data_IF_118470268789
#
_entry.id   IF_118470268789
#
_cell.length_a   1.000
_cell.length_b   1.000
_cell.length_c   1.000
_cell.angle_alpha   90.00
_cell.angle_beta   90.00
_cell.angle_gamma   90.00
#
_symmetry.space_group_name_H-M   'P 1'
#
loop_
_entity.id
_entity.type
_entity.pdbx_description
1 polymer ?
#
# COMPACT_ATOMS: atom_id res chain seq x y z
N UNK A 1 -11.11 -5.77 -27.83
CA UNK A 1 -9.68 -6.84 -28.32
C UNK A 1 -9.34 -8.17 -27.26
N UNK A 2 -9.42 -9.12 -27.62
CA UNK A 2 -9.02 -10.41 -26.47
C UNK A 2 -7.97 -10.49 -25.68
N UNK A 3 -7.84 -10.14 -24.54
CA UNK A 3 -6.85 -10.18 -23.74
C UNK A 3 -6.67 -11.13 -22.78
N UNK A 4 -5.53 -11.66 -22.71
CA UNK A 4 -5.55 -13.60 -22.78
C UNK A 4 -5.52 -13.76 -21.05
N UNK A 5 -5.74 -12.49 -20.21
CA UNK A 5 -6.10 -12.52 -18.59
C UNK A 5 -7.18 -11.69 -18.19
N UNK A 6 -7.78 -10.99 -19.34
CA UNK A 6 -8.79 -10.07 -18.94
C UNK A 6 -10.47 -10.12 -20.12
N UNK A 7 -10.38 -11.76 -20.83
CA UNK A 7 -11.54 -11.35 -21.79
C UNK A 7 -11.74 -10.49 -22.55
N UNK A 8 -12.68 -10.25 -23.22
CA UNK A 8 -13.04 -9.16 -24.12
C UNK A 8 -13.24 -7.65 -23.46
N UNK A 9 -11.86 -6.90 -23.90
CA UNK A 9 -12.51 -5.63 -23.50
C UNK A 9 -12.58 -4.35 -24.35
N UNK A 10 -13.76 -3.30 -24.28
CA UNK A 10 -13.83 -2.41 -24.62
C UNK A 10 -12.68 -1.35 -24.58
N UNK A 11 -12.90 -0.86 -25.76
CA UNK A 11 -11.95 0.03 -26.16
C UNK A 11 -11.61 1.17 -25.20
N UNK A 12 -12.62 1.51 -24.23
CA UNK A 12 -12.56 2.61 -23.19
C UNK A 12 -12.19 1.45 -21.67
N UNK A 13 -12.47 0.28 -21.85
CA UNK A 13 -11.76 -0.34 -21.09
C UNK A 13 -10.37 -0.88 -20.93
N UNK A 14 -9.82 -0.88 -22.22
CA UNK A 14 -8.15 -0.72 -22.82
C UNK A 14 -7.96 0.61 -22.34
N UNK A 15 -8.17 1.37 -22.47
CA UNK A 15 -7.78 2.87 -22.43
C UNK A 15 -7.69 3.00 -20.87
N UNK A 16 -8.69 2.79 -20.05
CA UNK A 16 -8.67 2.62 -18.57
C UNK A 16 -7.47 2.27 -18.00
N UNK A 17 -7.38 1.02 -18.44
CA UNK A 17 -6.13 -0.34 -18.08
C UNK A 17 -4.94 0.09 -17.90
N UNK A 18 -4.57 0.69 -19.51
CA UNK A 18 -3.47 1.26 -19.89
C UNK A 18 -2.80 2.14 -19.45
N UNK A 19 -3.91 3.41 -18.92
CA UNK A 19 -3.17 4.56 -19.01
C UNK A 19 -3.54 5.34 -17.50
N UNK A 20 -4.67 5.58 -16.90
CA UNK A 20 -5.53 5.54 -15.90
C UNK A 20 -5.31 4.98 -14.86
N UNK A 21 -5.23 3.53 -15.07
CA UNK A 21 -4.48 1.96 -13.81
C UNK A 21 -3.28 2.70 -13.19
N UNK A 22 -2.14 2.33 -14.33
CA UNK A 22 -0.90 2.92 -14.28
C UNK A 22 -0.35 4.22 -13.63
N UNK A 23 -1.57 4.88 -14.41
CA UNK A 23 -1.23 6.95 -13.95
C UNK A 23 -1.24 6.58 -12.21
N UNK A 24 -2.03 5.95 -11.77
CA UNK A 24 -2.85 6.28 -10.28
C UNK A 24 -2.14 5.11 -9.71
N UNK A 25 -1.57 3.79 -9.76
CA UNK A 25 -0.50 3.44 -8.82
C UNK A 25 0.74 4.18 -8.82
N UNK A 26 1.25 4.78 -10.09
CA UNK A 26 2.61 5.34 -9.85
C UNK A 26 2.60 6.38 -9.00
N UNK A 27 1.49 7.14 -9.34
CA UNK A 27 1.03 8.21 -7.82
C UNK A 27 0.95 8.55 -6.72
N UNK A 28 0.44 7.09 -6.62
CA UNK A 28 0.36 6.57 -5.00
C UNK A 28 1.63 5.83 -4.44
N UNK A 29 2.57 5.38 -5.18
CA UNK A 29 3.38 4.88 -4.85
C UNK A 29 4.89 6.22 -4.57
N UNK A 30 4.28 6.98 -5.52
CA UNK A 30 5.37 8.41 -4.99
C UNK A 30 4.98 9.29 -3.91
N UNK A 31 3.50 8.97 -3.45
CA UNK A 31 3.19 9.91 -2.18
C UNK A 31 4.05 9.02 -1.05
N UNK A 32 3.75 7.47 -1.13
CA UNK A 32 4.35 6.73 -0.14
C UNK A 32 6.15 6.91 -0.30
N UNK A 33 6.51 6.67 -1.02
CA UNK A 33 7.81 6.82 -1.11
C UNK A 33 8.44 8.36 -0.95
N UNK A 34 7.90 9.40 -1.29
CA UNK A 34 8.03 10.60 -0.81
C UNK A 34 7.51 10.91 1.02
N UNK A 35 6.69 10.24 1.28
CA UNK A 35 6.27 10.24 2.72
C UNK A 35 7.43 9.46 3.47
N UNK A 36 8.10 8.64 3.41
CA UNK A 36 8.99 7.56 4.01
C UNK A 36 10.30 8.39 4.23
N UNK A 37 10.51 9.38 3.05
CA UNK A 37 12.04 10.26 2.91
C UNK A 37 11.80 11.61 3.34
N UNK A 38 10.40 12.16 3.62
CA UNK A 38 10.28 13.53 4.34
C UNK A 38 10.28 13.14 5.59
N UNK A 39 9.36 12.02 6.19
CA UNK A 39 8.86 11.73 7.86
C UNK A 39 9.64 10.81 7.97
N UNK A 40 10.24 10.71 9.22
CA UNK A 40 11.41 9.99 10.20
C UNK A 40 10.64 8.93 10.99
N UNK A 41 9.64 9.43 11.14
CA UNK A 41 8.39 9.00 11.59
C UNK A 41 7.37 7.60 10.62
N UNK A 42 7.45 8.15 9.76
CA UNK A 42 7.01 7.43 8.47
C UNK A 42 7.62 5.97 8.10
N UNK A 43 9.17 6.46 7.78
CA UNK A 43 9.96 5.25 8.12
C UNK A 43 10.05 4.26 8.60
N UNK A 44 9.92 4.74 10.20
CA UNK A 44 10.29 4.09 11.26
C UNK A 44 9.07 3.23 11.50
N UNK A 45 7.93 3.28 11.09
CA UNK A 45 6.42 3.01 10.85
C UNK A 45 6.50 1.75 9.98
N UNK A 46 7.37 2.23 8.66
CA UNK A 46 7.58 1.22 7.64
C UNK A 46 8.41 0.32 7.66
N UNK A 47 9.56 -0.15 8.99
CA UNK A 47 10.41 -0.95 9.27
C UNK A 47 9.90 -1.52 10.82
N UNK A 48 9.18 -0.62 11.49
CA UNK A 48 9.27 -1.46 12.70
C UNK A 48 7.78 -2.20 12.55
N UNK A 49 6.90 -1.82 11.43
CA UNK A 49 5.97 -2.72 10.95
C UNK A 49 6.14 -3.96 10.63
N UNK A 50 6.76 -5.26 11.45
CA UNK A 50 6.70 -6.73 11.18
C UNK A 50 5.05 -7.06 11.50
N UNK A 51 4.51 -7.32 10.11
CA UNK A 51 3.44 -7.92 9.88
C UNK A 51 3.31 -9.04 10.93
N UNK A 52 2.87 -9.14 12.19
CA UNK A 52 3.13 -10.23 12.83
C UNK A 52 2.14 -11.33 12.20
N UNK A 53 1.38 -10.96 11.48
CA UNK A 53 0.56 -12.15 10.76
C UNK A 53 -0.03 -11.53 9.72
N UNK A 54 0.62 -12.10 8.85
CA UNK A 54 -0.16 -11.71 7.16
C UNK A 54 -1.95 -11.65 7.05
N UNK A 55 -2.64 -12.70 7.88
CA UNK A 55 -4.16 -12.84 7.98
C UNK A 55 -4.80 -11.72 8.61
N UNK A 56 -4.28 -10.95 9.73
CA UNK A 56 -5.06 -10.63 10.72
C UNK A 56 -4.22 -9.21 10.82
N UNK A 57 -4.46 -8.97 9.74
CA UNK A 57 -4.41 -7.00 9.51
C UNK A 57 -5.64 -6.15 10.43
N UNK A 58 -6.11 -6.66 11.23
CA UNK A 58 -7.46 -6.60 12.23
C UNK A 58 -7.23 -7.55 13.67
N UNK A 59 -6.36 -7.19 13.96
CA UNK A 59 -5.73 -7.50 15.13
C UNK A 59 -5.48 -5.97 16.50
N UNK A 60 -7.06 -6.01 16.57
CA UNK A 60 -6.89 -4.24 17.79
C UNK A 60 -5.26 -4.58 18.25
N UNK A 61 -4.81 -3.47 18.04
CA UNK A 61 -3.89 -2.82 18.56
C UNK A 61 -3.61 -2.87 20.42
N UNK A 62 -3.45 -4.26 20.98
CA UNK A 62 -3.13 -3.72 22.15
C UNK A 62 -1.66 -3.44 22.66
N UNK A 63 -1.92 -1.61 23.14
CA UNK A 63 -0.67 -0.71 23.72
C UNK A 63 -0.46 -1.76 24.83
N UNK A 64 0.97 -2.19 24.53
CA UNK A 64 1.73 -2.57 25.57
C UNK A 64 1.79 -1.15 26.30
N UNK A 65 0.97 -1.16 27.53
CA UNK A 65 1.83 -0.36 29.06
C UNK A 65 3.47 -0.40 29.54
N UNK A 66 4.06 0.26 28.77
CA UNK A 66 5.57 0.34 29.46
C UNK A 66 5.45 0.74 30.87
N UNK A 67 5.18 -0.57 31.39
CA UNK A 67 5.55 -1.12 33.07
C UNK A 67 6.99 -1.27 33.05
N UNK A 68 7.93 -0.02 33.18
CA UNK A 68 9.20 0.06 34.08
C UNK A 68 9.63 1.43 33.80
N UNK A 69 8.98 2.08 34.55
CA UNK A 69 9.62 2.99 34.86
C UNK A 69 10.06 2.75 36.66
N UNK A 70 11.29 2.36 36.59
CA UNK A 70 11.98 2.85 38.11
C UNK A 70 13.33 3.06 37.47
#
# INVERSE_FOLDING_TARGET
MKVFAFGELNTFELFVLLTVIPTVFSYLWYLIGGDILNFESSKLSYTIYTAQDPVNCYQDYERKENTNAY
#
